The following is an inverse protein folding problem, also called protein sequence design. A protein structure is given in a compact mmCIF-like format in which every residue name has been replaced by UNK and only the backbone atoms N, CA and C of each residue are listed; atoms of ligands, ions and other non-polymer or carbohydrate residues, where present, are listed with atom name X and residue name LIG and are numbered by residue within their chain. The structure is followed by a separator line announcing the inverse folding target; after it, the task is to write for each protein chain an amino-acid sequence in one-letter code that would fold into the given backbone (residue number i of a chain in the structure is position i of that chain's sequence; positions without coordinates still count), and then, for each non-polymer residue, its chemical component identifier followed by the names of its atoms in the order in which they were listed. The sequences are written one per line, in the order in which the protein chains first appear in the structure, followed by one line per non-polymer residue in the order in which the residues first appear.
data_IF_368195358232
#
_entry.id   IF_368195358232
#
_cell.length_a   1.000
_cell.length_b   1.000
_cell.length_c   1.000
_cell.angle_alpha   90.00
_cell.angle_beta   90.00
_cell.angle_gamma   90.00
#
_symmetry.space_group_name_H-M   'P 1'
#
loop_
_entity.id
_entity.type
_entity.pdbx_description
1 polymer ?
#
# COMPACT_ATOMS: atom_id res chain seq x y z
N UNK A 1 41.98 60.03 -9.41
CA UNK A 1 41.58 59.83 -8.61
C UNK A 1 40.75 58.14 -7.95
N UNK A 2 41.73 57.35 -6.99
CA UNK A 2 41.35 55.70 -7.45
C UNK A 2 40.57 55.70 -6.43
N UNK A 3 39.30 55.35 -6.57
CA UNK A 3 38.49 54.98 -5.50
C UNK A 3 38.54 53.54 -4.99
N UNK A 4 39.26 53.44 -4.05
CA UNK A 4 38.98 51.88 -3.21
C UNK A 4 38.01 51.43 -2.82
N UNK A 5 37.25 50.51 -2.64
CA UNK A 5 36.14 49.82 -2.44
C UNK A 5 36.75 48.78 -1.18
N UNK A 6 36.27 48.91 0.20
CA UNK A 6 36.55 48.30 1.00
C UNK A 6 35.45 47.72 1.41
N UNK A 7 35.18 46.00 0.78
CA UNK A 7 33.94 45.06 1.38
C UNK A 7 33.89 44.31 2.91
N UNK A 8 33.78 45.39 3.63
CA UNK A 8 33.77 44.73 4.99
C UNK A 8 32.70 43.61 4.98
N UNK A 9 33.12 42.06 4.98
CA UNK A 9 32.48 41.13 5.18
C UNK A 9 31.99 41.09 6.54
N UNK A 10 30.53 41.28 6.99
CA UNK A 10 30.37 40.74 8.25
C UNK A 10 29.71 39.35 8.19
N UNK A 11 31.12 38.85 8.67
CA UNK A 11 30.46 37.28 9.11
C UNK A 11 29.32 37.42 10.24
N UNK A 12 27.80 37.21 10.07
CA UNK A 12 27.27 37.02 10.80
C UNK A 12 27.19 35.71 11.04
N UNK A 13 27.80 35.04 12.19
CA UNK A 13 27.46 34.21 13.21
C UNK A 13 26.38 33.83 13.58
N UNK A 14 25.54 33.16 12.42
CA UNK A 14 24.21 32.32 12.98
C UNK A 14 24.66 31.40 14.17
N UNK A 15 23.64 31.86 15.08
CA UNK A 15 23.66 30.70 15.97
C UNK A 15 22.68 30.32 15.88
N UNK A 16 23.05 29.03 15.43
CA UNK A 16 22.16 27.60 14.95
C UNK A 16 21.10 27.53 16.04
N UNK A 17 20.13 27.86 16.17
CA UNK A 17 19.45 27.45 17.09
C UNK A 17 18.65 26.28 16.56
N UNK A 18 19.28 25.53 17.48
CA UNK A 18 18.86 23.70 16.85
C UNK A 18 17.36 23.57 17.29
N UNK A 19 16.65 23.97 16.27
CA UNK A 19 14.68 23.39 16.25
C UNK A 19 14.93 22.26 17.47
N UNK A 20 13.69 22.59 17.79
CA UNK A 20 13.11 21.26 18.15
C UNK A 20 12.46 20.24 17.14
N UNK A 21 13.15 18.73 16.81
CA UNK A 21 11.97 18.19 15.81
C UNK A 21 10.37 18.59 16.17
N UNK A 22 9.69 18.67 15.44
CA UNK A 22 8.10 18.20 15.76
C UNK A 22 7.98 16.99 16.30
N UNK A 23 6.96 16.71 16.98
CA UNK A 23 6.15 15.36 17.38
C UNK A 23 6.20 14.96 15.85
N UNK A 24 6.25 13.50 15.69
CA UNK A 24 6.23 12.98 14.42
C UNK A 24 7.87 13.14 13.68
N UNK A 25 8.61 13.87 13.96
CA UNK A 25 9.82 14.19 13.15
C UNK A 25 11.03 12.81 13.07
N UNK A 26 11.92 12.61 12.36
CA UNK A 26 12.76 12.02 13.06
C UNK A 26 13.99 12.46 13.78
N UNK A 27 14.03 12.33 15.02
CA UNK A 27 15.29 12.90 16.13
C UNK A 27 16.16 12.18 16.71
N UNK A 28 16.80 10.73 15.36
CA UNK A 28 17.92 9.90 15.65
C UNK A 28 18.09 9.15 14.59
N UNK A 29 18.92 8.06 14.49
CA UNK A 29 19.19 7.51 13.51
C UNK A 29 20.66 6.97 13.29
N UNK A 30 20.88 6.10 12.90
CA UNK A 30 22.15 6.23 12.03
C UNK A 30 22.49 6.83 10.69
N UNK A 31 24.13 7.81 10.63
CA UNK A 31 23.59 9.03 9.88
C UNK A 31 23.04 10.46 10.16
N UNK A 32 22.22 10.07 10.78
CA UNK A 32 21.42 11.27 10.89
C UNK A 32 21.86 12.12 11.39
N UNK A 33 21.95 13.77 11.12
CA UNK A 33 22.81 14.90 11.41
C UNK A 33 21.60 16.26 11.72
N UNK A 34 20.36 16.12 11.87
CA UNK A 34 19.46 16.84 12.30
C UNK A 34 19.56 16.74 14.15
N UNK A 35 18.62 17.74 14.28
CA UNK A 35 18.23 18.07 15.39
C UNK A 35 17.78 16.53 16.53
N UNK A 36 17.99 16.34 17.72
CA UNK A 36 17.97 15.17 18.24
C UNK A 36 16.49 15.42 19.75
N UNK A 37 16.45 16.85 19.66
CA UNK A 37 15.79 17.32 20.76
C UNK A 37 14.41 17.60 20.22
N UNK A 38 12.98 16.73 20.55
CA UNK A 38 12.05 16.84 20.49
C UNK A 38 10.90 17.94 21.46
N UNK A 39 10.23 18.18 20.64
CA UNK A 39 8.97 19.26 20.84
C UNK A 39 8.75 19.32 22.49
N UNK A 40 8.35 20.05 22.74
CA UNK A 40 7.48 19.98 24.12
C UNK A 40 6.55 18.46 23.93
N UNK A 41 6.39 18.40 24.93
CA UNK A 41 5.52 17.08 25.41
C UNK A 41 5.56 15.74 24.06
N UNK A 42 6.51 15.74 23.53
CA UNK A 42 7.33 14.40 22.96
C UNK A 42 9.10 14.38 23.20
N UNK A 43 8.99 12.73 23.23
CA UNK A 43 10.25 12.11 23.63
C UNK A 43 10.42 11.27 22.23
N UNK A 44 12.40 11.15 22.19
CA UNK A 44 12.68 10.32 21.00
C UNK A 44 12.77 9.01 20.79
N UNK A 45 11.65 8.52 20.69
CA UNK A 45 11.89 6.67 20.42
C UNK A 45 12.32 6.18 19.56
N UNK A 46 14.00 5.34 19.88
CA UNK A 46 14.15 4.27 18.60
C UNK A 46 13.21 3.45 18.16
N UNK A 47 13.22 3.43 16.49
CA UNK A 47 12.18 2.97 16.14
C UNK A 47 13.37 1.83 15.37
N UNK A 48 14.61 1.94 14.97
CA UNK A 48 15.47 1.07 14.79
C UNK A 48 16.90 1.53 14.45
N UNK A 49 17.73 1.14 14.32
CA UNK A 49 18.92 1.65 14.17
C UNK A 49 19.80 2.41 13.17
N UNK A 50 18.28 2.68 11.92
CA UNK A 50 18.39 4.20 11.23
C UNK A 50 17.71 5.17 11.56
N UNK A 51 16.81 4.64 12.07
CA UNK A 51 15.81 5.63 12.36
C UNK A 51 14.98 5.65 14.42
N UNK A 52 15.08 7.11 14.37
CA UNK A 52 14.27 7.36 15.64
C UNK A 52 13.31 8.77 15.81
N UNK A 53 12.10 8.35 16.51
CA UNK A 53 11.41 9.67 16.32
C UNK A 53 10.88 10.35 16.98
N UNK A 54 10.18 11.46 17.46
CA UNK A 54 9.50 12.20 18.29
C UNK A 54 8.12 11.52 18.53
N UNK A 55 7.60 10.61 19.18
CA UNK A 55 6.48 10.16 19.72
C UNK A 55 5.82 11.54 21.25
N UNK A 56 4.39 11.17 21.20
CA UNK A 56 3.38 11.89 22.13
C UNK A 56 4.23 10.96 23.39
N UNK A 57 4.67 11.81 24.19
CA UNK A 57 5.06 11.40 25.87
C UNK A 57 6.04 12.45 26.22
N UNK A 58 5.91 12.29 27.84
CA UNK A 58 6.51 13.02 28.60
C UNK A 58 8.13 12.51 28.82
N UNK A 59 8.97 13.64 28.46
CA UNK A 59 10.35 12.94 29.24
C UNK A 59 10.69 12.48 30.59
N UNK A 60 11.17 11.15 30.98
CA UNK A 60 11.19 10.98 32.39
C UNK A 60 12.20 12.46 32.88
N UNK A 61 11.72 13.07 33.90
CA UNK A 61 12.58 13.70 34.53
C UNK A 61 14.20 13.30 35.03
N UNK A 62 15.07 13.99 34.13
CA UNK A 62 16.56 13.17 34.49
C UNK A 62 16.58 13.37 35.92
N UNK A 63 17.51 12.06 36.34
CA UNK A 63 17.84 11.69 37.64
C UNK A 63 19.09 10.94 37.27
N UNK A 64 20.47 11.01 37.10
CA UNK A 64 21.26 10.15 36.59
C UNK A 64 21.85 8.92 37.26
N UNK A 65 21.20 7.66 37.32
CA UNK A 65 21.21 6.73 37.67
C UNK A 65 22.34 5.79 36.74
N UNK A 66 23.59 5.39 37.11
CA UNK A 66 24.36 4.98 36.70
C UNK A 66 23.74 3.47 35.85
N UNK A 67 24.38 2.82 34.55
CA UNK A 67 24.12 2.13 33.87
C UNK A 67 24.80 0.62 34.57
N UNK A 68 24.01 -0.58 34.28
CA UNK A 68 24.54 -1.84 34.95
C UNK A 68 25.94 -2.40 33.67
N UNK A 69 27.08 -2.55 34.00
CA UNK A 69 28.25 -3.17 33.33
C UNK A 69 27.75 -4.14 32.44
N UNK A 70 27.88 -4.04 31.53
CA UNK A 70 27.79 -5.46 30.46
C UNK A 70 28.00 -6.66 30.98
N UNK A 71 27.39 -7.30 31.18
CA UNK A 71 27.80 -9.07 31.65
C UNK A 71 28.18 -10.16 30.52
N UNK A 72 29.57 -10.39 30.40
CA UNK A 72 30.55 -11.22 29.91
C UNK A 72 29.99 -12.87 29.80
N UNK A 73 28.94 -13.01 29.48
CA UNK A 73 28.47 -14.71 30.10
C UNK A 73 27.83 -15.14 28.13
N UNK A 74 28.66 -16.18 27.00
CA UNK A 74 28.44 -16.48 26.04
C UNK A 74 26.92 -17.31 26.20
N UNK A 75 26.12 -17.13 25.49
CA UNK A 75 24.82 -18.15 25.44
C UNK A 75 24.98 -19.24 24.64
N UNK A 76 24.94 -20.71 25.25
CA UNK A 76 25.27 -21.79 24.56
C UNK A 76 24.52 -21.99 23.55
N UNK A 77 25.35 -22.11 22.54
CA UNK A 77 24.57 -23.01 21.11
C UNK A 77 23.27 -24.28 21.13
N UNK A 78 22.37 -24.12 20.10
CA UNK A 78 21.51 -24.77 20.03
C UNK A 78 21.89 -26.22 19.62
N UNK A 79 21.70 -27.39 20.93
CA UNK A 79 21.57 -28.66 20.35
C UNK A 79 20.00 -29.18 20.57
N UNK A 80 20.21 -29.85 19.17
CA UNK A 80 19.69 -30.81 18.42
C UNK A 80 19.58 -31.22 17.30
N UNK A 81 20.02 -32.59 16.60
CA UNK A 81 20.27 -33.02 15.62
C UNK A 81 18.75 -33.09 14.68
N UNK A 82 19.12 -33.18 13.22
CA UNK A 82 17.81 -33.50 12.45
C UNK A 82 17.43 -35.07 12.47
N UNK A 83 16.35 -35.22 12.73
CA UNK A 83 15.56 -36.57 12.50
C UNK A 83 15.32 -36.98 11.12
N UNK A 84 16.10 -38.48 10.37
CA UNK A 84 15.51 -39.01 9.61
C UNK A 84 15.88 -38.56 7.94
N UNK A 85 16.59 -40.00 7.46
CA UNK A 85 17.01 -39.72 5.93
C UNK A 85 15.61 -39.69 5.20
N UNK A 86 15.56 -39.66 3.88
CA UNK A 86 14.69 -39.43 2.88
C UNK A 86 14.68 -41.02 2.54
N UNK A 87 13.43 -41.46 2.62
CA UNK A 87 12.73 -42.69 2.24
C UNK A 87 12.92 -43.02 0.57
N UNK A 88 13.67 -43.73 -0.28
CA UNK A 88 13.69 -44.29 -1.78
C UNK A 88 12.43 -45.26 -2.50
N UNK A 89 11.76 -44.44 -2.67
CA UNK A 89 10.66 -45.23 -3.36
C UNK A 89 10.01 -43.82 -4.56
N UNK A 90 10.20 -44.47 -5.90
CA UNK A 90 9.61 -43.08 -6.98
C UNK A 90 8.32 -43.62 -7.37
N UNK A 91 7.56 -41.78 -7.09
CA UNK A 91 5.74 -42.00 -7.47
C UNK A 91 5.96 -41.74 -8.70
N UNK A 92 5.39 -42.59 -9.61
CA UNK A 92 5.30 -42.44 -10.85
C UNK A 92 4.73 -40.90 -11.25
N UNK A 93 5.65 -40.10 -12.26
CA UNK A 93 5.50 -39.01 -12.78
C UNK A 93 3.47 -39.91 -13.73
N UNK A 94 2.77 -38.50 -13.18
CA UNK A 94 1.54 -38.12 -14.31
C UNK A 94 1.69 -37.10 -15.26
N UNK A 95 1.59 -37.69 -16.27
CA UNK A 95 1.85 -36.71 -17.86
C UNK A 95 0.58 -35.84 -18.10
N UNK A 96 0.84 -34.74 -17.99
CA UNK A 96 0.90 -34.34 -19.09
C UNK A 96 0.96 -32.64 -19.10
N UNK A 97 1.99 -31.85 -20.30
CA UNK A 97 2.04 -30.86 -20.43
C UNK A 97 0.50 -30.04 -19.74
N UNK A 98 0.98 -28.77 -19.03
CA UNK A 98 -0.25 -27.84 -19.34
C UNK A 98 -0.52 -27.65 -20.75
N UNK A 99 -1.86 -27.66 -20.61
CA UNK A 99 -2.39 -26.74 -21.95
C UNK A 99 -2.20 -25.73 -22.34
N UNK A 100 -1.81 -25.65 -23.74
CA UNK A 100 -1.52 -24.36 -24.48
C UNK A 100 -2.64 -23.24 -23.36
N UNK A 101 -2.21 -22.24 -23.38
CA UNK A 101 -2.83 -20.82 -22.75
C UNK A 101 -4.26 -21.09 -24.42
N UNK A 102 -5.47 -20.62 -23.77
CA UNK A 102 -6.33 -20.30 -25.06
C UNK A 102 -5.66 -19.11 -25.80
N UNK A 103 -5.36 -19.66 -27.00
CA UNK A 103 -5.25 -18.55 -27.72
C UNK A 103 -6.07 -17.52 -28.44
N UNK A 104 -5.99 -16.23 -27.58
CA UNK A 104 -6.74 -14.67 -27.60
C UNK A 104 -7.80 -15.09 -29.10
N UNK A 105 -9.44 -15.40 -28.77
CA UNK A 105 -10.17 -15.65 -29.94
C UNK A 105 -10.32 -14.12 -30.76
N UNK A 106 -9.42 -14.55 -32.20
CA UNK A 106 -9.36 -14.11 -33.54
C UNK A 106 -10.99 -14.03 -33.99
N UNK A 107 -11.76 -13.50 -33.34
CA UNK A 107 -13.28 -13.38 -33.88
C UNK A 107 -14.00 -12.31 -33.27
N UNK A 108 -14.41 -11.33 -33.91
CA UNK A 108 -14.85 -10.19 -33.87
C UNK A 108 -16.09 -10.29 -32.76
N UNK A 109 -15.90 -10.83 -32.03
CA UNK A 109 -16.59 -10.25 -30.97
C UNK A 109 -16.41 -9.38 -28.84
N UNK A 110 -16.63 -8.88 -28.34
CA UNK A 110 -16.03 -8.54 -27.46
C UNK A 110 -14.60 -9.19 -27.02
N UNK A 111 -13.83 -7.88 -26.56
CA UNK A 111 -12.43 -8.61 -26.09
C UNK A 111 -12.78 -9.45 -25.06
N UNK A 112 -12.45 -10.52 -25.08
CA UNK A 112 -12.53 -10.94 -23.68
C UNK A 112 -10.38 -11.00 -23.26
N UNK A 113 -10.59 -10.08 -21.86
CA UNK A 113 -9.05 -9.97 -21.16
C UNK A 113 -8.80 -11.24 -20.17
N UNK A 114 -8.08 -12.22 -20.75
CA UNK A 114 -7.27 -12.74 -19.62
C UNK A 114 -5.92 -12.20 -18.72
N UNK A 115 -5.81 -12.47 -17.37
CA UNK A 115 -4.89 -11.55 -16.74
C UNK A 115 -4.43 -12.19 -16.04
N UNK A 116 -3.29 -11.59 -15.54
CA UNK A 116 -2.07 -11.45 -14.45
C UNK A 116 -1.49 -10.15 -13.58
N UNK A 117 -1.27 -10.36 -12.70
CA UNK A 117 -1.43 -9.82 -10.98
C UNK A 117 0.37 -9.63 -10.88
N UNK A 118 1.35 -8.57 -11.13
CA UNK A 118 2.71 -8.83 -11.06
C UNK A 118 3.40 -7.36 -11.20
N UNK A 119 4.13 -6.96 -9.77
CA UNK A 119 5.02 -5.48 -9.94
C UNK A 119 5.90 -5.94 -10.79
N UNK A 120 6.78 -6.96 -11.34
CA UNK A 120 7.83 -7.33 -11.93
C UNK A 120 7.69 -8.40 -13.01
N UNK A 121 6.91 -7.84 -14.43
CA UNK A 121 6.47 -9.04 -15.31
C UNK A 121 7.80 -9.33 -15.88
N UNK A 122 8.96 -8.69 -16.12
CA UNK A 122 9.72 -9.17 -16.73
C UNK A 122 10.62 -9.90 -16.45
N UNK A 123 10.58 -9.95 -14.86
CA UNK A 123 10.70 -11.09 -14.33
C UNK A 123 10.74 -12.70 -14.67
N UNK A 124 9.86 -12.78 -15.21
CA UNK A 124 8.97 -13.81 -15.61
C UNK A 124 9.37 -14.31 -17.09
N UNK A 125 10.16 -13.38 -17.78
CA UNK A 125 10.72 -13.69 -19.04
C UNK A 125 9.31 -13.46 -19.87
N UNK A 126 9.08 -14.49 -21.10
CA UNK A 126 7.79 -14.85 -21.94
C UNK A 126 6.66 -15.07 -21.17
N UNK A 127 6.83 -15.75 -19.99
CA UNK A 127 5.35 -16.42 -19.59
C UNK A 127 4.67 -15.20 -19.38
N UNK A 128 4.34 -13.95 -19.14
CA UNK A 128 3.14 -12.77 -18.98
C UNK A 128 2.92 -12.85 -20.44
N UNK A 129 4.06 -12.35 -21.25
CA UNK A 129 3.21 -11.82 -22.22
C UNK A 129 2.69 -12.94 -23.49
N UNK A 130 3.10 -13.96 -23.43
CA UNK A 130 2.63 -15.25 -24.33
C UNK A 130 1.52 -15.85 -23.64
N UNK A 131 0.90 -15.56 -22.55
CA UNK A 131 0.02 -16.30 -21.93
C UNK A 131 -1.33 -15.41 -21.53
N UNK A 132 -0.66 -14.14 -21.52
CA UNK A 132 -1.44 -13.11 -21.08
C UNK A 132 -2.04 -11.57 -21.74
N UNK A 133 -3.21 -11.33 -21.81
CA UNK A 133 -3.26 -10.07 -22.73
C UNK A 133 -4.04 -8.80 -21.57
N UNK A 134 -3.88 -9.21 -20.38
CA UNK A 134 -4.05 -8.09 -19.30
C UNK A 134 -3.06 -8.05 -18.42
N UNK A 135 -2.33 -7.16 -17.65
CA UNK A 135 -1.44 -6.62 -16.40
C UNK A 135 -2.18 -6.23 -15.64
N UNK A 136 -2.35 -6.69 -14.07
CA UNK A 136 -2.25 -5.59 -13.30
C UNK A 136 -1.01 -5.88 -12.27
N UNK A 137 -1.01 -4.24 -11.69
CA UNK A 137 -0.19 -3.95 -10.61
C UNK A 137 -0.45 -4.77 -9.32
N UNK A 138 0.28 -5.39 -8.85
CA UNK A 138 0.11 -6.07 -7.87
C UNK A 138 0.04 -5.27 -6.46
N UNK A 139 1.13 -4.05 -6.43
CA UNK A 139 1.17 -3.38 -5.33
C UNK A 139 1.58 -1.91 -5.76
N UNK A 140 2.01 -1.73 -6.78
CA UNK A 140 2.57 -0.33 -6.72
C UNK A 140 2.20 0.36 -8.12
N UNK A 141 0.74 0.59 -7.96
CA UNK A 141 -0.48 1.21 -7.86
C UNK A 141 -1.29 1.97 -6.77
N UNK A 142 -1.11 0.80 -5.60
CA UNK A 142 -1.70 1.33 -4.44
C UNK A 142 -1.43 2.66 -3.82
N UNK A 143 -1.87 3.41 -2.84
CA UNK A 143 -1.78 4.57 -2.13
C UNK A 143 -0.64 4.46 -1.74
N UNK A 144 -0.37 4.05 -0.58
CA UNK A 144 1.46 3.71 -0.07
C UNK A 144 2.35 4.16 -1.04
N UNK A 145 2.04 3.22 -2.19
CA UNK A 145 3.31 2.68 -3.12
C UNK A 145 3.25 4.15 -4.15
N UNK A 146 2.23 4.85 -4.04
CA UNK A 146 2.42 5.71 -4.92
C UNK A 146 2.59 7.42 -4.68
N UNK A 147 2.53 7.44 -2.74
CA UNK A 147 2.40 8.74 -2.52
C UNK A 147 3.06 8.38 -1.18
N UNK A 148 4.43 8.39 -1.14
CA UNK A 148 5.47 7.84 0.02
C UNK A 148 5.38 9.14 0.95
N UNK A 149 5.15 10.25 0.91
CA UNK A 149 5.20 11.23 1.75
C UNK A 149 3.93 12.31 0.86
N UNK A 150 3.64 13.07 2.27
CA UNK A 150 2.46 14.18 2.02
C UNK A 150 2.29 14.99 0.95
N UNK A 151 1.43 14.72 -0.31
CA UNK A 151 1.67 15.60 -1.37
C UNK A 151 2.61 14.87 -2.51
N UNK A 152 3.68 14.28 -1.97
CA UNK A 152 4.80 14.13 -2.72
C UNK A 152 3.95 12.79 -3.65
N UNK A 153 4.01 12.36 -4.54
CA UNK A 153 3.36 11.39 -5.91
C UNK A 153 4.46 10.74 -6.69
N UNK A 154 5.20 9.76 -6.71
CA UNK A 154 6.14 8.69 -7.46
C UNK A 154 5.18 7.95 -8.68
N UNK A 155 4.85 7.83 -9.73
CA UNK A 155 4.20 7.35 -10.59
C UNK A 155 5.64 6.49 -11.73
N UNK A 156 6.71 6.60 -11.43
CA UNK A 156 7.41 5.87 -11.79
C UNK A 156 7.03 4.08 -12.46
N UNK A 157 6.92 3.25 -11.35
CA UNK A 157 6.95 2.21 -10.71
C UNK A 157 5.33 2.31 -12.06
N UNK A 158 4.35 2.46 -11.93
CA UNK A 158 2.89 2.27 -12.68
C UNK A 158 3.28 2.68 -14.12
N UNK A 159 4.29 3.33 -14.36
CA UNK A 159 4.49 4.37 -15.97
C UNK A 159 5.54 2.81 -16.34
N UNK A 160 6.46 2.46 -15.60
CA UNK A 160 7.39 1.43 -16.41
C UNK A 160 6.39 -0.30 -16.58
N UNK A 161 5.31 -0.23 -16.04
CA UNK A 161 4.58 -1.50 -16.20
C UNK A 161 3.39 -1.12 -17.39
N UNK A 162 3.38 0.15 -17.87
CA UNK A 162 2.59 0.45 -18.81
C UNK A 162 3.09 0.61 -19.79
N UNK A 163 4.68 1.18 -19.93
CA UNK A 163 5.19 0.73 -20.76
C UNK A 163 5.53 -0.61 -21.39
N UNK A 164 5.79 -1.73 -20.38
CA UNK A 164 5.87 -2.92 -20.78
C UNK A 164 4.78 -3.45 -21.31
N UNK A 165 3.40 -3.39 -20.72
CA UNK A 165 2.25 -3.39 -21.58
C UNK A 165 1.85 -2.98 -22.93
N UNK A 166 2.61 -2.04 -23.62
CA UNK A 166 2.34 -1.76 -24.56
C UNK A 166 3.54 -2.48 -25.10
N UNK A 167 4.87 -2.31 -24.82
CA UNK A 167 5.70 -3.07 -25.67
C UNK A 167 5.07 -4.81 -25.78
N UNK A 168 4.38 -4.91 -25.20
CA UNK A 168 3.52 -6.56 -25.45
C UNK A 168 2.06 -6.79 -25.95
N UNK A 169 1.60 -5.80 -26.46
CA UNK A 169 0.51 -5.09 -26.83
C UNK A 169 -0.82 -5.45 -25.71
N UNK A 170 -0.67 -6.05 -24.29
CA UNK A 170 -1.68 -5.78 -23.63
C UNK A 170 -2.20 -4.56 -23.08
N UNK A 171 -2.81 -4.78 -22.59
CA UNK A 171 -3.93 -4.02 -21.23
C UNK A 171 -3.65 -4.17 -20.38
N UNK A 172 -3.94 -3.25 -19.38
CA UNK A 172 -4.07 -2.81 -17.66
C UNK A 172 -5.48 -2.83 -16.96
N UNK A 173 -5.60 -3.41 -16.31
CA UNK A 173 -6.39 -2.48 -15.00
C UNK A 173 -5.66 -1.93 -13.80
N UNK A 174 -5.93 -0.81 -13.74
CA UNK A 174 -5.82 0.36 -12.23
C UNK A 174 -6.09 -0.48 -11.61
N UNK A 175 -5.07 -0.64 -10.14
CA UNK A 175 -5.68 -1.66 -9.08
C UNK A 175 -4.87 -0.99 -7.81
N UNK A 176 -5.52 -0.10 -7.04
CA UNK A 176 -6.94 0.85 -6.75
C UNK A 176 -6.99 2.49 -6.32
N UNK A 177 -7.72 3.16 -6.39
CA UNK A 177 -7.85 4.63 -6.28
C UNK A 177 -7.69 4.43 -4.72
N UNK A 178 -9.33 3.92 -4.31
CA UNK A 178 -9.61 3.77 -2.35
C UNK A 178 -9.52 2.69 -2.44
N UNK A 179 -8.65 2.43 -1.06
CA UNK A 179 -9.24 1.20 -0.55
C UNK A 179 -8.71 1.30 1.02
N UNK A 180 -8.89 0.50 1.90
CA UNK A 180 -8.26 1.20 3.49
C UNK A 180 -7.25 0.30 3.70
N UNK A 181 -7.02 -0.55 2.92
CA UNK A 181 -5.53 -1.45 3.36
C UNK A 181 -4.68 -0.26 2.63
N UNK A 182 -3.37 -0.64 2.87
CA UNK A 182 -2.05 -0.53 2.01
C UNK A 182 -2.32 1.48 1.60
N UNK A 183 -2.48 2.35 2.61
CA UNK A 183 -2.85 3.67 2.79
C UNK A 183 -1.84 3.88 3.34
N UNK A 184 -1.05 5.39 3.07
CA UNK A 184 -0.04 5.98 3.51
C UNK A 184 -0.23 6.25 5.26
N UNK A 185 0.80 5.98 6.33
CA UNK A 185 0.14 6.35 7.59
C UNK A 185 -0.09 7.07 7.88
N UNK A 186 -0.04 8.27 7.59
CA UNK A 186 -0.05 9.90 7.39
C UNK A 186 -1.81 10.27 7.23
N UNK A 187 -2.31 9.01 6.70
CA UNK A 187 -3.78 9.42 6.27
C UNK A 187 -4.47 8.36 6.60
N UNK A 188 -3.72 6.90 7.54
CA UNK A 188 -4.54 6.18 8.25
C UNK A 188 -3.29 4.86 9.10
N UNK A 189 -4.00 5.33 10.76
CA UNK A 189 -3.13 4.13 10.95
C UNK A 189 -3.42 2.79 10.89
N UNK A 190 -2.73 2.20 10.48
CA UNK A 190 -2.84 0.58 10.32
C UNK A 190 -2.89 -0.36 11.28
N UNK A 191 -3.83 -1.43 11.26
CA UNK A 191 -3.68 -2.72 12.28
C UNK A 191 -2.86 -3.34 11.81
N UNK A 192 -2.04 -3.76 13.02
CA UNK A 192 -0.77 -4.48 12.91
C UNK A 192 -1.78 -5.93 13.28
N UNK A 193 -1.08 -6.93 12.03
CA UNK A 193 -1.47 -8.56 11.67
C UNK A 193 -3.18 -8.02 11.42
N UNK A 194 -4.05 -7.72 11.02
CA UNK A 194 -5.29 -7.93 11.07
C UNK A 194 -5.89 -8.20 9.45
N UNK A 195 -6.69 -8.34 8.82
CA UNK A 195 -7.28 -8.04 7.38
C UNK A 195 -8.11 -6.36 7.21
N UNK A 196 -8.51 -6.04 8.15
CA UNK A 196 -8.71 -4.75 7.93
C UNK A 196 -7.97 -3.79 8.12
N UNK A 197 -7.39 -3.25 7.35
CA UNK A 197 -5.87 -1.85 7.17
C UNK A 197 -6.64 -0.94 7.63
N UNK A 198 -7.07 -0.02 7.47
CA UNK A 198 -7.24 1.58 8.62
C UNK A 198 -8.31 1.05 9.30
N UNK A 199 -7.18 1.50 10.75
CA UNK A 199 -8.21 1.72 12.10
C UNK A 199 -8.38 3.11 12.42
N UNK A 200 -7.88 3.97 12.07
CA UNK A 200 -8.02 5.77 12.96
C UNK A 200 -6.89 6.09 12.06
N UNK A 201 -7.70 7.38 11.34
CA UNK A 201 -7.25 8.51 10.62
C UNK A 201 -7.31 9.61 11.37
N UNK A 202 -5.88 10.35 11.19
CA UNK A 202 -6.15 11.66 11.97
C UNK A 202 -6.80 12.69 11.54
N UNK A 203 -7.40 12.50 10.47
CA UNK A 203 -8.21 13.31 9.32
C UNK A 203 -9.86 13.32 9.81
N UNK A 204 -10.52 14.29 9.57
CA UNK A 204 -12.02 14.40 9.39
C UNK A 204 -12.33 13.69 8.38
N UNK A 205 -13.73 14.09 8.18
CA UNK A 205 -14.57 13.20 6.67
C UNK A 205 -14.13 13.87 6.00
N UNK A 206 -13.94 15.28 5.65
CA UNK A 206 -13.89 16.15 4.89
C UNK A 206 -12.59 16.05 4.22
N UNK A 207 -11.91 16.19 5.07
CA UNK A 207 -9.99 16.54 4.93
C UNK A 207 -10.13 15.22 4.52
N UNK A 208 -10.46 13.86 4.74
CA UNK A 208 -10.14 12.19 4.15
C UNK A 208 -10.85 12.70 2.46
N UNK A 209 -12.29 13.10 2.44
CA UNK A 209 -12.48 13.14 0.93
C UNK A 209 -11.53 13.87 0.07
N UNK A 210 -11.34 15.15 0.86
CA UNK A 210 -9.98 16.17 -0.31
C UNK A 210 -8.94 15.39 -0.72
N UNK A 211 -7.92 14.83 0.34
CA UNK A 211 -7.49 13.46 0.26
C UNK A 211 -7.19 12.56 -0.82
N UNK A 212 -8.53 11.85 -1.19
CA UNK A 212 -8.98 10.99 -1.80
C UNK A 212 -9.14 11.65 -3.20
N UNK A 213 -9.97 13.06 -3.09
CA UNK A 213 -10.12 13.75 -4.61
C UNK A 213 -8.70 13.88 -5.16
N UNK A 214 -7.48 14.24 -4.46
CA UNK A 214 -6.43 15.10 -4.78
C UNK A 214 -5.63 13.53 -4.73
N UNK A 215 -5.83 12.58 -4.57
CA UNK A 215 -5.21 11.00 -4.80
C UNK A 215 -5.41 10.72 -6.54
N UNK A 216 -7.28 10.92 -6.57
CA UNK A 216 -7.48 10.90 -8.49
C UNK A 216 -6.91 11.68 -9.10
N UNK A 217 -6.84 12.49 -8.89
CA UNK A 217 -6.51 13.48 -9.67
C UNK A 217 -5.07 13.57 -10.22
N UNK A 218 -4.38 13.25 -9.10
CA UNK A 218 -2.92 12.79 -9.23
C UNK A 218 -2.45 11.97 -10.07
N UNK A 219 -3.49 10.48 -9.51
CA UNK A 219 -3.42 9.59 -10.86
C UNK A 219 -3.83 9.51 -11.91
N UNK A 220 -4.88 10.26 -12.17
CA UNK A 220 -5.02 10.41 -13.57
C UNK A 220 -4.47 11.32 -14.51
N UNK A 221 -3.73 12.34 -14.27
CA UNK A 221 -2.81 13.43 -14.22
C UNK A 221 -1.79 12.67 -14.98
N UNK A 222 -0.79 11.41 -14.09
CA UNK A 222 0.13 10.86 -14.38
C UNK A 222 -0.50 9.56 -15.52
N UNK A 223 -1.62 8.63 -15.09
CA UNK A 223 -1.81 7.73 -15.82
C UNK A 223 -2.72 7.43 -16.43
N UNK A 224 -2.87 8.41 -17.32
CA UNK A 224 -4.49 8.52 -17.94
C UNK A 224 -3.88 8.28 -19.55
N UNK A 225 -3.77 6.77 -19.65
CA UNK A 225 -3.17 6.18 -21.00
C UNK A 225 -4.37 5.46 -21.05
N UNK A 226 -4.50 5.25 -22.49
CA UNK A 226 -5.41 4.56 -23.27
C UNK A 226 -4.81 2.50 -22.72
N UNK A 227 -3.63 2.26 -22.56
CA UNK A 227 -3.67 0.98 -22.03
C UNK A 227 -4.30 0.26 -20.65
N UNK A 228 -4.22 1.21 -19.64
CA UNK A 228 -5.38 1.25 -18.20
C UNK A 228 -7.01 1.48 -19.32
N UNK A 229 -7.26 0.01 -19.35
CA UNK A 229 -8.99 0.17 -19.61
C UNK A 229 -10.38 -0.09 -18.44
N UNK A 230 -9.68 -0.14 -17.51
CA UNK A 230 -10.50 -0.08 -16.05
C UNK A 230 -9.61 0.39 -14.88
N UNK A 231 -10.06 1.07 -14.25
CA UNK A 231 -10.03 1.51 -12.85
C UNK A 231 -10.61 0.53 -11.59
N UNK A 232 -10.74 0.09 -10.78
CA UNK A 232 -10.99 -0.18 -9.41
C UNK A 232 -10.89 0.66 -8.47
N UNK A 233 -11.50 2.07 -8.81
CA UNK A 233 -12.20 2.95 -8.23
C UNK A 233 -12.31 2.89 -6.49
N UNK A 234 -12.74 2.40 -6.29
CA UNK A 234 -12.67 1.61 -4.38
C UNK A 234 -12.96 0.42 -4.62
N UNK A 235 -12.55 -0.25 -3.35
CA UNK A 235 -11.85 -1.36 -3.03
C UNK A 235 -12.11 -2.15 -1.96
N UNK A 236 -12.83 -2.94 -1.41
CA UNK A 236 -13.43 -3.60 -0.44
C UNK A 236 -14.25 -3.09 0.76
N UNK A 237 -14.71 -1.84 0.13
CA UNK A 237 -15.59 -1.09 1.42
C UNK A 237 -16.74 -1.35 1.72
N UNK A 238 -17.32 -2.77 1.65
CA UNK A 238 -18.26 -3.61 2.06
C UNK A 238 -17.42 -4.44 3.24
N UNK A 239 -17.83 -4.33 4.48
CA UNK A 239 -17.90 -5.40 5.42
C UNK A 239 -17.96 -6.53 5.35
N UNK A 240 -16.94 -7.65 5.61
CA UNK A 240 -16.90 -9.23 5.69
C UNK A 240 -18.10 -9.49 6.60
N UNK A 241 -18.52 -9.06 7.41
CA UNK A 241 -20.23 -9.15 8.59
C UNK A 241 -21.15 -9.07 7.77
N UNK A 242 -21.13 -8.37 6.41
CA UNK A 242 -22.45 -8.32 5.82
C UNK A 242 -23.27 -7.06 6.56
N UNK A 243 -22.78 -6.23 7.22
CA UNK A 243 -23.38 -5.16 8.08
C UNK A 243 -22.78 -4.03 7.46
N UNK A 244 -23.06 -3.72 6.44
CA UNK A 244 -22.73 -1.85 5.70
C UNK A 244 -22.02 -2.16 5.26
N UNK A 245 -20.96 -0.65 5.07
CA UNK A 245 -19.75 -0.69 4.71
C UNK A 245 -18.77 -0.58 6.00
N UNK A 246 -17.40 -1.01 5.69
CA UNK A 246 -16.28 -1.25 6.84
C UNK A 246 -16.39 0.33 7.65
N UNK A 247 -16.37 0.06 8.69
CA UNK A 247 -16.16 1.12 9.87
C UNK A 247 -14.41 1.93 9.86
N UNK A 248 -14.10 2.40 8.81
CA UNK A 248 -13.28 2.91 8.44
C UNK A 248 -12.73 4.43 7.48
N UNK A 249 -12.24 4.87 6.86
CA UNK A 249 -11.68 5.50 5.97
C UNK A 249 -13.14 6.13 4.86
N UNK A 250 -13.86 5.13 4.77
CA UNK A 250 -14.98 5.74 3.66
C UNK A 250 -16.51 6.21 4.95
N UNK A 251 -16.21 5.47 5.30
CA UNK A 251 -17.59 5.66 6.55
C UNK A 251 -17.76 7.07 7.72
N UNK A 252 -16.98 7.76 7.50
CA UNK A 252 -16.60 8.89 8.96
C UNK A 252 -18.65 9.62 8.15
N UNK A 253 -18.85 10.18 9.50
CA UNK A 253 -20.69 9.28 9.89
C UNK A 253 -21.15 9.65 9.22
N UNK A 254 -21.67 8.71 8.41
CA UNK A 254 -22.91 8.62 7.51
C UNK A 254 -24.07 7.25 7.77
N UNK A 255 -25.42 7.48 8.37
CA UNK A 255 -25.68 6.45 9.03
C UNK A 255 -26.40 5.81 7.52
N UNK A 256 -25.43 5.52 6.96
CA UNK A 256 -26.21 3.84 5.76
C UNK A 256 -25.88 3.14 6.31
N UNK A 257 -27.48 2.78 7.27
CA UNK A 257 -27.89 1.28 7.75
C UNK A 257 -28.46 0.76 6.67
N UNK A 258 -27.49 -0.10 6.38
CA UNK A 258 -28.03 -1.28 5.59
C UNK A 258 -28.99 -2.65 6.47
N UNK A 259 -29.75 -2.88 5.88
CA UNK A 259 -30.43 -4.07 6.59
C UNK A 259 -28.77 -5.27 6.92
N UNK A 260 -28.71 -6.18 8.08
CA UNK A 260 -27.91 -6.85 7.79
C UNK A 260 -27.89 -7.80 6.71
N UNK A 261 -26.73 -8.08 5.66
CA UNK A 261 -26.81 -9.58 4.85
C UNK A 261 -25.94 -9.76 4.08
N UNK A 262 -25.94 -11.08 3.46
CA UNK A 262 -24.41 -11.36 2.90
C UNK A 262 -24.06 -10.42 2.06
N UNK A 263 -22.62 -10.38 1.94
CA UNK A 263 -21.70 -9.67 1.28
C UNK A 263 -22.05 -9.22 0.26
N UNK A 264 -22.46 -10.25 -0.48
CA UNK A 264 -22.83 -10.73 -1.96
C UNK A 264 -24.01 -9.17 -2.39
N UNK A 265 -24.97 -9.62 -1.62
CA UNK A 265 -26.46 -8.29 -1.71
C UNK A 265 -25.71 -7.47 -1.44
N UNK A 266 -25.12 -7.08 -0.50
CA UNK A 266 -24.67 -5.52 -0.02
C UNK A 266 -23.92 -5.13 -0.95
N UNK A 267 -22.57 -5.89 -2.17
CA UNK A 267 -22.42 -5.29 -2.82
C UNK A 267 -23.06 -5.16 -3.93
N UNK A 268 -24.06 -5.92 -4.30
CA UNK A 268 -25.28 -5.72 -5.03
C UNK A 268 -25.75 -4.52 -5.45
N UNK A 269 -26.37 -4.27 -3.61
CA UNK A 269 -27.53 -2.71 -3.71
C UNK A 269 -26.48 -2.05 -3.98
N UNK A 270 -24.70 -1.80 -3.69
CA UNK A 270 -24.33 -0.59 -3.56
C UNK A 270 -24.00 -0.58 -4.85
N UNK A 271 -23.46 -1.62 -5.91
CA UNK A 271 -23.32 -1.13 -7.40
C UNK A 271 -24.64 -0.46 -8.02
N UNK A 272 -25.84 -1.48 -7.75
CA UNK A 272 -27.22 -0.84 -8.26
C UNK A 272 -27.37 0.41 -8.03
N UNK A 273 -27.42 1.26 -6.96
CA UNK A 273 -27.69 2.31 -6.44
C UNK A 273 -26.48 3.38 -6.80
N UNK A 274 -25.17 3.24 -7.37
CA UNK A 274 -24.29 4.07 -7.67
C UNK A 274 -24.64 3.80 -9.46
N UNK A 275 -25.22 2.82 -9.85
CA UNK A 275 -25.21 2.44 -11.34
C UNK A 275 -26.42 3.82 -11.87
N UNK A 276 -27.75 3.67 -10.75
CA UNK A 276 -28.58 4.49 -10.78
C UNK A 276 -28.50 5.63 -11.15
N UNK A 277 -26.95 6.51 -10.59
CA UNK A 277 -26.71 7.78 -10.73
C UNK A 277 -25.54 7.93 -12.12
N UNK A 278 -25.09 6.76 -12.67
CA UNK A 278 -24.19 7.26 -13.76
C UNK A 278 -22.43 7.28 -12.90
N UNK A 279 -22.87 6.96 -11.85
CA UNK A 279 -21.21 6.38 -11.22
C UNK A 279 -20.46 5.32 -11.49
N UNK A 280 -20.92 4.29 -11.88
CA UNK A 280 -20.07 3.40 -11.87
C UNK A 280 -20.34 2.47 -13.04
N UNK A 281 -19.41 2.03 -13.68
CA UNK A 281 -19.90 1.36 -15.21
C UNK A 281 -19.72 -0.61 -14.57
N UNK A 282 -19.50 -1.18 -13.53
CA UNK A 282 -19.22 -2.12 -13.58
C UNK A 282 -18.69 -2.48 -12.10
N UNK A 283 -18.82 -4.17 -11.40
CA UNK A 283 -18.53 -4.53 -9.78
C UNK A 283 -17.28 -5.72 -10.60
N UNK A 284 -16.31 -5.40 -9.55
CA UNK A 284 -15.46 -6.67 -9.98
C UNK A 284 -15.40 -7.52 -8.74
N UNK A 285 -15.40 -8.89 -9.02
CA UNK A 285 -15.44 -10.32 -8.26
C UNK A 285 -13.90 -10.88 -8.23
N UNK A 286 -13.22 -11.02 -6.88
CA UNK A 286 -11.88 -11.00 -6.26
C UNK A 286 -12.00 -12.40 -6.82
N UNK A 287 -12.39 -13.31 -6.58
CA UNK A 287 -12.26 -14.77 -6.77
C UNK A 287 -11.01 -15.72 -5.79
N UNK A 288 -11.04 -14.82 -4.70
CA UNK A 288 -9.92 -15.58 -4.09
C UNK A 288 -10.89 -16.95 -2.94
N UNK A 289 -10.32 -17.89 -4.04
CA UNK A 289 -10.88 -18.80 -3.56
C UNK A 289 -10.43 -20.28 -3.00
N UNK A 290 -10.78 -20.65 -1.85
CA UNK A 290 -9.81 -21.90 -1.24
C UNK A 290 -9.83 -23.50 -2.07
N UNK A 291 -9.42 -24.09 -2.14
CA UNK A 291 -9.23 -25.46 -3.02
C UNK A 291 -10.27 -26.50 -2.77
N UNK A 292 -11.22 -25.90 -1.42
CA UNK A 292 -12.13 -26.78 -0.59
C UNK A 292 -13.62 -26.52 -0.70
N UNK A 293 -13.44 -24.85 -1.07
CA UNK A 293 -14.83 -23.71 -0.77
C UNK A 293 -16.23 -24.94 -1.60
N UNK A 294 -17.17 -25.02 -1.22
CA UNK A 294 -18.32 -25.01 -1.70
C UNK A 294 -18.50 -23.59 -2.47
N UNK A 295 -18.86 -23.33 -3.36
CA UNK A 295 -18.99 -22.06 -3.61
C UNK A 295 -20.17 -21.35 -2.99
N UNK A 296 -21.13 -21.88 -2.10
CA UNK A 296 -22.04 -21.48 -1.54
C UNK A 296 -21.90 -20.34 -0.37
N UNK A 297 -21.04 -19.13 -1.06
CA UNK A 297 -21.17 -17.99 0.00
C UNK A 297 -20.27 -16.98 0.53
N UNK A 298 -19.13 -16.78 -0.18
CA UNK A 298 -17.92 -16.65 -0.19
C UNK A 298 -17.44 -15.83 -1.01
N UNK A 299 -18.26 -14.98 -1.98
CA UNK A 299 -17.38 -13.70 -3.05
C UNK A 299 -17.27 -12.84 -2.36
N UNK A 300 -15.69 -12.52 -2.14
CA UNK A 300 -14.95 -10.95 -1.58
C UNK A 300 -15.53 -10.45 -2.73
N UNK A 301 -15.68 -9.31 -3.00
CA UNK A 301 -15.90 -8.41 -4.37
C UNK A 301 -15.09 -7.23 -4.13
N UNK A 302 -14.66 -6.62 -5.52
CA UNK A 302 -13.83 -5.45 -5.31
C UNK A 302 -14.93 -3.70 -5.67
#
# INVERSE_FOLDING_TARGET
MKITVVIATVAASLAYVQGQVAVWGQCGGNGYSGSTACAAGSVCKVSNEWYSQCVPGTAPSSNPTMAPKPSSNPTTAPSKAPTGAPTTSPTKAPTAAPTSAPAPPSGGGSKIYFGTATDRPGNYGTIVPDNFNLLVSENGMKWDATEHSRGVFDFSAPLGQIAYAKQHGMKMRGHCLAWHNQMPSFYCSQQSGGTDGCIASPLNGQELLAAIETRIQKTFAALNDPTIIAWDVLNEAVSDSGNGLKHDVFTLPRSLRWPASPKANQCFELVKSLKAQNLVDGMGVQMHLSQNQNLAGQADLF
#
